data_IF_598897323137
#
_entry.id   IF_598897323137
#
_cell.length_a   1.000
_cell.length_b   1.000
_cell.length_c   1.000
_cell.angle_alpha   90.00
_cell.angle_beta   90.00
_cell.angle_gamma   90.00
#
_symmetry.space_group_name_H-M   'P 1'
#
loop_
_entity.id
_entity.type
_entity.pdbx_description
1 polymer ?
#
# COMPACT_ATOMS: atom_id res chain seq x y z
N UNK A 1 -10.73 21.52 -8.40
CA UNK A 1 -10.02 22.66 -8.83
C UNK A 1 -10.38 23.72 -9.68
N UNK A 2 -11.39 23.33 -10.80
CA UNK A 2 -11.66 24.20 -11.76
C UNK A 2 -12.74 24.88 -11.44
N UNK A 3 -13.48 24.64 -10.28
CA UNK A 3 -14.78 25.48 -9.89
C UNK A 3 -14.43 26.83 -9.22
N UNK A 4 -13.34 26.36 -8.33
CA UNK A 4 -12.64 27.74 -7.42
C UNK A 4 -11.57 28.30 -8.45
N UNK A 5 -11.11 27.97 -9.85
CA UNK A 5 -10.59 28.97 -10.90
C UNK A 5 -11.87 29.46 -11.84
N UNK A 6 -12.82 28.46 -11.80
CA UNK A 6 -13.99 29.51 -12.63
C UNK A 6 -14.46 31.03 -11.88
N UNK A 7 -14.32 30.81 -10.52
CA UNK A 7 -14.87 32.20 -9.46
C UNK A 7 -13.99 33.17 -9.52
N UNK A 8 -12.53 33.05 -10.44
CA UNK A 8 -11.63 33.44 -10.10
C UNK A 8 -11.45 34.07 -11.83
N UNK A 9 -12.06 35.39 -12.04
CA UNK A 9 -12.21 36.09 -13.14
C UNK A 9 -10.64 36.22 -13.78
N UNK A 10 -10.38 34.97 -14.64
CA UNK A 10 -8.82 35.20 -15.38
C UNK A 10 -8.55 36.64 -16.12
N UNK A 11 -10.13 37.22 -16.35
CA UNK A 11 -10.06 38.50 -17.27
C UNK A 11 -9.33 40.06 -16.50
N UNK A 12 -8.87 39.59 -14.94
CA UNK A 12 -8.26 40.59 -14.08
C UNK A 12 -6.69 40.61 -13.66
N UNK A 13 -6.47 39.45 -14.14
CA UNK A 13 -5.25 39.82 -13.77
C UNK A 13 -4.02 39.23 -14.65
N UNK A 14 -2.78 39.64 -14.24
CA UNK A 14 -1.68 39.91 -14.93
C UNK A 14 -1.39 38.45 -14.78
N UNK A 15 0.07 38.04 -15.57
CA UNK A 15 0.68 36.63 -15.18
C UNK A 15 1.50 36.89 -14.50
N UNK A 16 1.91 37.62 -13.49
CA UNK A 16 2.05 37.67 -12.39
C UNK A 16 1.21 37.26 -11.49
N UNK A 17 0.26 37.97 -11.30
CA UNK A 17 -0.89 37.70 -10.44
C UNK A 17 -1.58 36.50 -10.16
N UNK A 18 -1.58 35.65 -11.51
CA UNK A 18 -1.71 34.23 -11.93
C UNK A 18 -0.98 33.37 -11.13
N UNK A 19 0.51 33.58 -11.31
CA UNK A 19 1.37 33.01 -10.79
C UNK A 19 1.63 32.52 -9.22
N UNK A 20 1.59 33.79 -8.66
CA UNK A 20 1.08 34.30 -7.44
C UNK A 20 -0.26 33.42 -6.87
N UNK A 21 -1.10 33.54 -7.52
CA UNK A 21 -2.27 32.41 -7.10
C UNK A 21 -2.05 30.79 -7.23
N UNK A 22 -1.17 30.84 -8.23
CA UNK A 22 -0.79 29.19 -8.29
C UNK A 22 -0.29 28.86 -7.12
N UNK A 23 0.82 29.66 -6.71
CA UNK A 23 1.87 29.11 -5.15
C UNK A 23 1.03 29.36 -3.99
N UNK A 24 -0.02 30.24 -3.77
CA UNK A 24 -0.88 30.44 -2.93
C UNK A 24 -2.05 29.72 -2.79
N UNK A 25 -2.28 29.39 -3.64
CA UNK A 25 -3.83 28.86 -3.83
C UNK A 25 -3.73 27.08 -4.32
N UNK A 26 -3.81 27.23 -5.40
CA UNK A 26 -3.57 26.07 -6.56
C UNK A 26 -2.78 24.89 -5.90
N UNK A 27 -1.46 25.25 -5.26
CA UNK A 27 -0.54 24.55 -4.95
C UNK A 27 -0.76 24.05 -3.64
N UNK A 28 -2.21 24.60 -2.63
CA UNK A 28 -2.58 24.09 -1.30
C UNK A 28 -3.25 23.23 -1.42
N UNK A 29 -4.27 23.92 -2.43
CA UNK A 29 -5.52 23.02 -2.30
C UNK A 29 -5.39 21.39 -2.55
N UNK A 30 -4.22 20.94 -3.15
CA UNK A 30 -4.00 19.08 -3.22
C UNK A 30 -3.66 18.60 -1.97
N UNK A 31 -2.54 19.67 -1.20
CA UNK A 31 -1.37 19.67 0.40
C UNK A 31 -2.56 18.58 1.16
N UNK A 32 -3.53 18.69 1.46
CA UNK A 32 -4.35 17.44 2.67
C UNK A 32 -4.48 16.03 1.74
N UNK A 33 -4.82 15.75 0.94
CA UNK A 33 -4.57 14.82 0.10
C UNK A 33 -3.53 13.96 -0.29
N UNK A 34 -2.27 14.76 -1.08
CA UNK A 34 -0.99 15.10 -0.89
C UNK A 34 -0.05 14.52 -0.15
N UNK A 35 -0.64 14.89 0.87
CA UNK A 35 0.09 14.40 2.67
C UNK A 35 -0.43 13.14 2.81
N UNK A 36 -1.60 12.19 2.62
CA UNK A 36 -1.91 10.91 2.78
C UNK A 36 -1.59 9.81 2.06
N UNK A 37 -1.58 10.35 0.93
CA UNK A 37 -1.49 9.47 -0.33
C UNK A 37 -0.37 10.03 -1.60
N UNK A 38 -0.26 8.83 -2.25
CA UNK A 38 0.58 8.51 -3.68
C UNK A 38 -0.05 9.15 -4.71
N UNK A 39 0.43 10.52 -5.29
CA UNK A 39 -0.68 10.92 -6.67
C UNK A 39 -0.20 10.26 -7.37
N UNK A 40 -1.57 9.26 -8.15
CA UNK A 40 -1.74 8.94 -9.35
C UNK A 40 -0.60 9.71 -10.90
N UNK A 41 -0.02 9.22 -11.66
CA UNK A 41 0.58 10.12 -12.57
C UNK A 41 -0.58 10.65 -13.31
N UNK A 42 -1.51 9.90 -13.78
CA UNK A 42 -2.69 10.73 -14.00
C UNK A 42 -2.88 11.68 -14.26
N UNK A 43 -3.14 12.04 -12.38
CA UNK A 43 -4.41 13.38 -11.59
C UNK A 43 -3.18 14.00 -11.34
N UNK A 44 -1.33 14.02 -11.24
CA UNK A 44 -0.47 14.86 -11.61
C UNK A 44 -0.31 15.65 -12.76
N UNK A 45 -0.77 15.22 -13.94
CA UNK A 45 -0.43 15.38 -15.29
C UNK A 45 -1.89 16.74 -15.45
N UNK A 46 -2.80 16.18 -14.67
CA UNK A 46 -4.30 16.96 -15.19
C UNK A 46 -4.04 17.95 -13.98
N UNK A 47 -3.18 17.50 -12.77
CA UNK A 47 -3.15 19.40 -12.19
C UNK A 47 -2.41 19.94 -13.12
N UNK A 48 -1.02 19.57 -13.38
CA UNK A 48 -0.16 20.35 -14.15
C UNK A 48 -0.85 20.64 -15.81
N UNK A 49 -1.58 20.19 -16.05
CA UNK A 49 -2.13 20.67 -17.03
C UNK A 49 -3.62 22.24 -16.92
N UNK A 50 -4.29 21.80 -15.55
CA UNK A 50 -4.67 23.22 -15.55
C UNK A 50 -3.63 24.38 -14.66
N UNK A 51 -2.81 24.47 -13.99
CA UNK A 51 -2.17 25.32 -13.51
C UNK A 51 -1.32 25.88 -15.07
N UNK A 52 -0.76 24.91 -15.90
CA UNK A 52 -0.23 25.68 -17.23
C UNK A 52 -1.45 26.54 -17.98
N UNK A 53 -2.29 25.68 -18.17
CA UNK A 53 -3.68 26.24 -18.67
C UNK A 53 -3.91 27.62 -18.22
N UNK A 54 -4.15 27.32 -16.92
CA UNK A 54 -4.56 29.06 -15.88
C UNK A 54 -3.54 29.82 -16.25
N UNK A 55 -1.86 29.62 -16.26
CA UNK A 55 -0.83 30.54 -16.12
C UNK A 55 -0.51 30.97 -18.06
N UNK A 56 -1.52 30.26 -19.18
CA UNK A 56 -0.80 30.69 -20.39
C UNK A 56 -1.96 30.74 -21.26
N UNK A 57 -3.22 30.00 -20.61
CA UNK A 57 -4.66 30.81 -21.59
C UNK A 57 -5.07 31.56 -21.07
N UNK A 58 -5.25 32.90 -22.80
CA UNK A 58 -6.03 33.81 -22.64
C UNK A 58 -7.69 33.93 -23.01
N UNK A 59 -8.18 34.63 -23.20
CA UNK A 59 -9.63 35.15 -23.04
C UNK A 59 -10.19 34.71 -24.51
N UNK A 60 -9.45 34.24 -25.41
CA UNK A 60 -9.79 33.60 -26.59
C UNK A 60 -10.15 32.48 -26.73
N UNK A 61 -10.96 31.55 -27.44
CA UNK A 61 -10.90 30.43 -27.96
C UNK A 61 -9.41 30.32 -28.84
N UNK A 62 -8.50 30.81 -29.05
CA UNK A 62 -7.42 31.12 -29.43
C UNK A 62 -6.35 30.11 -28.63
N UNK A 63 -5.86 28.82 -29.20
CA UNK A 63 -5.28 28.56 -28.61
C UNK A 63 -3.75 28.78 -28.21
N UNK A 64 -3.23 28.95 -27.29
CA UNK A 64 -2.12 29.75 -26.56
C UNK A 64 -0.97 28.82 -26.81
N UNK A 65 0.46 28.81 -27.15
CA UNK A 65 1.46 27.86 -26.83
C UNK A 65 1.64 27.83 -25.29
N UNK A 66 2.55 27.11 -24.67
CA UNK A 66 3.00 27.12 -23.66
C UNK A 66 4.18 27.55 -24.11
N UNK A 67 4.75 28.66 -24.00
CA UNK A 67 5.84 29.16 -23.73
C UNK A 67 6.98 28.60 -23.21
N UNK A 68 7.04 28.08 -22.38
CA UNK A 68 8.08 27.76 -21.44
C UNK A 68 7.84 26.29 -20.68
N UNK A 69 8.89 25.17 -20.92
CA UNK A 69 8.59 24.00 -19.85
C UNK A 69 8.65 23.81 -18.38
N UNK A 70 7.36 22.90 -17.96
CA UNK A 70 6.93 22.91 -16.92
C UNK A 70 7.60 22.56 -15.75
N UNK A 71 9.02 22.29 -16.51
CA UNK A 71 9.75 21.81 -15.25
C UNK A 71 11.10 23.12 -15.06
N UNK A 72 11.43 23.71 -16.25
CA UNK A 72 11.71 24.98 -15.67
C UNK A 72 10.86 25.96 -15.30
N UNK A 73 9.01 25.93 -14.99
CA UNK A 73 8.83 26.84 -14.26
C UNK A 73 8.93 26.43 -12.68
N UNK A 74 8.62 24.45 -12.31
CA UNK A 74 9.08 24.24 -11.41
C UNK A 74 10.65 24.43 -10.58
N UNK A 75 11.44 24.92 -11.47
CA UNK A 75 12.67 25.13 -10.59
C UNK A 75 12.83 26.25 -9.96
N UNK A 76 13.72 26.90 -8.89
CA UNK A 76 14.52 28.14 -8.16
C UNK A 76 14.45 29.05 -9.01
N UNK A 77 13.96 30.19 -8.37
CA UNK A 77 13.90 31.29 -8.61
C UNK A 77 15.80 31.57 -9.18
N UNK A 78 16.51 31.13 -8.21
CA UNK A 78 17.79 30.97 -8.66
C UNK A 78 18.84 30.32 -10.14
N UNK A 79 17.70 29.57 -10.30
CA UNK A 79 17.99 29.08 -11.34
C UNK A 79 17.17 29.39 -12.93
N UNK A 80 16.41 30.65 -12.75
CA UNK A 80 15.55 31.37 -13.31
C UNK A 80 14.59 31.04 -13.80
N UNK A 81 13.93 29.80 -12.72
CA UNK A 81 12.24 28.91 -12.97
C UNK A 81 11.88 29.91 -12.56
N UNK A 82 10.53 29.36 -12.24
CA UNK A 82 9.20 30.37 -11.16
C UNK A 82 8.77 30.06 -9.87
N UNK A 83 9.73 29.15 -10.10
CA UNK A 83 9.55 28.03 -7.97
C UNK A 83 8.10 27.86 -8.22
N UNK A 84 7.69 27.76 -8.78
CA UNK A 84 6.17 26.57 -8.88
C UNK A 84 6.87 25.42 -8.00
N UNK A 85 5.60 24.82 -6.97
CA UNK A 85 6.23 23.23 -6.88
C UNK A 85 6.13 21.87 -7.51
N UNK A 86 6.99 21.09 -7.97
CA UNK A 86 6.79 20.35 -8.75
C UNK A 86 5.44 19.18 -7.65
N UNK A 87 4.78 18.82 -8.32
CA UNK A 87 3.77 17.94 -7.36
C UNK A 87 4.22 16.80 -7.12
N UNK A 88 4.90 15.92 -8.16
CA UNK A 88 5.67 14.57 -7.70
C UNK A 88 6.80 14.83 -6.52
N UNK A 89 7.44 15.38 -6.46
CA UNK A 89 8.34 15.88 -5.71
C UNK A 89 8.21 16.23 -4.71
N UNK A 90 7.33 16.88 -4.19
CA UNK A 90 6.46 17.93 -3.20
C UNK A 90 5.29 16.94 -2.30
N UNK A 91 4.65 15.85 -2.97
CA UNK A 91 3.96 14.51 -2.56
C UNK A 91 5.16 13.39 -1.88
N UNK A 92 5.91 13.43 -2.83
CA UNK A 92 7.76 12.81 -2.30
C UNK A 92 7.88 13.01 -0.58
N UNK A 93 8.52 14.43 -0.93
CA UNK A 93 7.74 14.93 0.68
C UNK A 93 7.63 15.40 1.60
N UNK A 94 6.48 15.35 1.02
CA UNK A 94 4.76 14.92 2.34
C UNK A 94 4.58 14.16 2.81
N UNK A 95 4.99 12.82 1.98
CA UNK A 95 4.96 11.10 2.47
C UNK A 95 5.98 11.10 3.45
N UNK A 96 7.14 11.63 2.98
CA UNK A 96 8.64 11.67 3.50
C UNK A 96 8.34 12.21 4.81
N UNK A 97 7.72 13.84 5.03
CA UNK A 97 7.07 14.18 6.32
C UNK A 97 6.73 12.82 7.61
N UNK A 98 5.51 11.75 6.95
CA UNK A 98 5.40 10.83 7.89
C UNK A 98 6.40 9.85 8.29
N UNK A 99 7.12 9.41 7.53
CA UNK A 99 8.28 8.53 7.82
C UNK A 99 9.33 9.41 8.91
N UNK A 100 9.13 10.64 8.82
CA UNK A 100 10.38 11.61 9.76
C UNK A 100 9.48 11.48 10.85
N UNK A 101 8.32 11.56 11.37
CA UNK A 101 7.15 11.58 12.23
C UNK A 101 7.22 10.42 12.85
N UNK A 102 6.95 9.19 11.71
CA UNK A 102 6.76 7.99 12.50
C UNK A 102 8.58 7.11 13.35
N UNK A 103 9.38 8.15 13.15
CA UNK A 103 10.96 7.60 14.02
C UNK A 103 11.16 8.75 14.87
N UNK A 104 10.13 9.42 14.78
CA UNK A 104 10.17 10.34 16.24
C UNK A 104 9.43 10.27 17.12
N UNK A 105 8.18 10.37 17.13
CA UNK A 105 6.87 10.72 17.31
C UNK A 105 6.29 8.84 18.13
N UNK A 106 7.28 8.46 18.80
CA UNK A 106 7.21 7.04 19.45
C UNK A 106 5.78 6.51 19.77
N UNK A 107 5.36 7.56 21.11
CA UNK A 107 4.21 7.19 21.50
C UNK A 107 2.69 7.48 20.90
N UNK A 108 2.66 8.39 19.65
CA UNK A 108 1.50 9.33 18.82
C UNK A 108 0.72 7.20 18.93
N UNK A 109 -0.63 7.94 19.41
CA UNK A 109 -1.35 6.85 18.77
C UNK A 109 -1.71 6.12 17.51
N UNK A 110 -1.27 7.16 16.20
CA UNK A 110 -1.81 6.42 15.11
C UNK A 110 -0.18 5.74 14.91
N UNK A 111 0.68 5.75 15.40
CA UNK A 111 1.88 5.31 15.17
C UNK A 111 1.62 3.25 15.83
N UNK A 112 0.98 3.50 16.78
CA UNK A 112 0.39 1.93 17.38
C UNK A 112 -0.50 1.81 16.44
N UNK A 113 -1.01 2.40 16.22
CA UNK A 113 -2.19 1.89 15.14
C UNK A 113 -1.86 1.14 13.61
N UNK A 114 -0.68 2.08 13.35
CA UNK A 114 0.35 1.59 11.95
C UNK A 114 1.09 0.73 12.50
N UNK A 115 1.62 -0.03 14.20
CA UNK A 115 2.58 -1.34 14.43
C UNK A 115 1.67 -2.08 14.10
N UNK A 116 0.29 -1.85 15.01
CA UNK A 116 -0.25 -3.31 15.23
C UNK A 116 -1.39 -3.89 14.29
N UNK A 117 -1.19 -2.88 12.76
CA UNK A 117 -1.58 -3.24 11.52
C UNK A 117 -0.31 -3.73 10.69
N UNK A 118 0.47 -3.16 10.71
CA UNK A 118 1.62 -3.61 10.06
C UNK A 118 2.92 -4.18 10.05
N UNK A 119 2.85 -4.22 11.82
CA UNK A 119 3.92 -4.41 12.30
C UNK A 119 3.67 -5.65 13.56
N UNK A 120 3.15 -6.91 12.39
CA UNK A 120 2.82 -8.07 13.56
C UNK A 120 4.09 -8.88 13.75
N UNK A 121 4.85 -8.87 14.80
CA UNK A 121 5.66 -9.54 15.02
C UNK A 121 7.30 -8.73 15.05
N UNK A 122 7.46 -8.25 15.65
CA UNK A 122 9.00 -8.26 16.66
C UNK A 122 9.79 -7.61 15.57
N UNK A 123 10.05 -7.56 14.41
CA UNK A 123 10.67 -6.61 13.39
C UNK A 123 10.24 -5.15 13.42
N UNK A 124 11.08 -4.00 13.43
CA UNK A 124 10.96 -2.93 13.22
C UNK A 124 10.79 -2.58 11.45
N UNK A 125 10.84 -1.45 11.30
CA UNK A 125 11.20 -1.32 10.17
C UNK A 125 12.40 -1.85 9.39
N UNK A 126 12.07 -2.77 8.81
CA UNK A 126 13.23 -3.07 7.58
C UNK A 126 12.90 -2.45 6.30
N UNK A 127 13.94 -2.14 5.49
CA UNK A 127 14.50 -1.46 4.10
C UNK A 127 14.55 -3.07 3.54
N UNK A 128 13.37 -3.28 2.52
CA UNK A 128 13.89 -4.68 2.04
C UNK A 128 14.41 -4.46 1.13
N UNK A 129 15.66 -4.40 1.23
CA UNK A 129 16.86 -3.96 -0.13
C UNK A 129 16.45 -4.97 -1.26
N UNK A 130 15.45 -4.31 -2.54
CA UNK A 130 15.18 -5.25 -3.52
C UNK A 130 15.94 -4.40 -4.81
N UNK A 131 17.54 -3.71 -4.73
CA UNK A 131 17.81 -3.46 -5.36
C UNK A 131 19.56 -3.08 -5.02
N UNK A 132 20.46 -3.45 -5.96
CA UNK A 132 21.99 -3.89 -5.65
C UNK A 132 23.34 -2.34 -5.25
N UNK A 133 21.87 -1.34 -5.27
CA UNK A 133 22.49 -0.08 -4.88
C UNK A 133 22.39 -0.25 -3.31
N UNK A 134 21.54 -0.16 -2.97
CA UNK A 134 20.99 -0.54 -1.42
C UNK A 134 22.45 -1.52 -0.30
N UNK A 135 23.11 -2.59 -1.17
CA UNK A 135 24.00 -3.36 -0.51
C UNK A 135 25.75 -2.61 -0.24
N UNK A 136 25.57 -1.17 -0.24
CA UNK A 136 26.76 -0.16 0.19
C UNK A 136 26.47 -0.02 1.60
N UNK A 137 25.69 -0.02 2.60
CA UNK A 137 25.19 0.47 3.60
C UNK A 137 24.82 -0.74 4.75
N UNK A 138 24.83 -1.80 3.76
CA UNK A 138 24.22 -2.94 4.65
C UNK A 138 25.56 -4.35 4.76
N UNK A 139 25.28 -4.26 6.66
CA UNK A 139 26.39 -5.62 7.24
C UNK A 139 25.90 -6.92 6.77
N UNK A 140 26.90 -7.49 6.01
CA UNK A 140 26.53 -8.89 5.74
C UNK A 140 25.97 -10.11 6.70
N UNK A 141 26.95 -10.40 7.98
CA UNK A 141 26.73 -10.68 8.72
C UNK A 141 25.73 -10.15 9.62
N UNK A 142 25.60 -9.05 9.99
CA UNK A 142 24.40 -8.84 11.64
C UNK A 142 22.92 -8.03 10.63
N UNK A 143 23.01 -7.44 9.69
CA UNK A 143 21.67 -7.15 9.41
C UNK A 143 20.88 -8.01 8.54
N UNK A 144 19.67 -8.40 8.42
CA UNK A 144 18.38 -8.92 7.82
C UNK A 144 18.50 -8.36 6.18
N UNK A 145 19.25 -8.79 5.44
CA UNK A 145 19.24 -9.15 3.95
C UNK A 145 18.82 -9.82 3.04
N UNK A 146 19.19 -11.44 4.12
CA UNK A 146 18.52 -12.42 2.89
C UNK A 146 17.81 -13.54 3.79
N UNK A 147 16.77 -13.61 3.54
CA UNK A 147 15.83 -14.37 4.53
C UNK A 147 15.30 -13.44 6.02
N UNK A 148 14.82 -13.89 6.81
CA UNK A 148 13.74 -13.57 7.91
C UNK A 148 15.19 -12.76 9.30
N UNK A 149 15.81 -13.74 9.28
CA UNK A 149 16.90 -13.54 10.43
C UNK A 149 18.31 -12.95 9.74
N UNK A 150 19.35 -12.41 10.30
CA UNK A 150 20.61 -12.02 10.23
C UNK A 150 21.53 -13.57 10.09
N UNK A 151 22.41 -13.16 9.51
CA UNK A 151 22.95 -15.03 9.07
C UNK A 151 23.96 -14.83 10.71
N UNK A 152 24.73 -14.05 11.58
CA UNK A 152 25.08 -14.52 12.51
C UNK A 152 24.61 -15.25 13.62
N UNK A 153 22.89 -14.88 13.23
CA UNK A 153 21.83 -16.09 14.42
C UNK A 153 21.38 -17.49 13.70
N UNK A 154 21.55 -17.22 11.86
CA UNK A 154 21.35 -18.53 12.08
C UNK A 154 22.38 -19.43 11.85
N UNK A 155 23.73 -19.37 11.17
CA UNK A 155 25.19 -19.69 11.20
C UNK A 155 25.57 -19.31 11.97
N UNK A 156 26.07 -19.84 12.93
CA UNK A 156 26.59 -18.93 14.45
C UNK A 156 28.09 -19.28 14.05
N UNK A 157 28.54 -20.78 13.95
CA UNK A 157 29.45 -21.51 13.72
C UNK A 157 30.14 -20.83 12.33
N UNK A 158 29.33 -20.21 11.79
CA UNK A 158 30.59 -19.67 10.14
C UNK A 158 30.76 -18.42 10.27
N UNK A 159 29.98 -17.48 11.37
CA UNK A 159 29.91 -16.04 11.66
C UNK A 159 31.33 -16.17 12.47
N UNK A 160 31.45 -17.73 13.48
CA UNK A 160 32.60 -17.57 14.55
C UNK A 160 34.10 -17.49 13.48
N UNK A 161 34.08 -17.90 12.58
CA UNK A 161 34.97 -18.12 11.25
C UNK A 161 35.26 -16.94 10.54
N UNK A 162 34.54 -16.52 10.25
CA UNK A 162 34.28 -14.80 9.40
C UNK A 162 35.57 -14.37 9.56
N UNK A 163 36.05 -13.99 8.69
CA UNK A 163 37.57 -13.31 8.44
C UNK A 163 36.71 -11.82 8.93
N UNK A 164 36.05 -11.36 8.44
CA UNK A 164 35.04 -10.01 8.44
C UNK A 164 33.93 -9.91 8.95
N UNK A 165 33.67 -9.61 10.16
CA UNK A 165 32.28 -10.07 11.11
C UNK A 165 31.76 -8.72 10.63
N UNK A 166 31.84 -7.43 9.95
CA UNK A 166 31.11 -6.43 9.99
C UNK A 166 31.22 -5.87 8.30
N UNK A 167 31.68 -6.81 7.71
CA UNK A 167 31.66 -6.68 6.40
C UNK A 167 30.27 -6.18 5.39
N UNK A 168 30.54 -5.64 4.69
CA UNK A 168 29.57 -5.40 3.92
C UNK A 168 29.20 -6.04 2.92
N UNK A 169 27.69 -6.48 2.21
CA UNK A 169 27.46 -7.02 1.26
C UNK A 169 27.98 -6.81 -0.07
N UNK A 170 28.61 -5.31 -0.08
CA UNK A 170 29.32 -5.34 -1.76
C UNK A 170 30.41 -5.88 -1.23
N UNK A 171 31.12 -6.04 -0.24
CA UNK A 171 32.60 -6.40 0.29
C UNK A 171 32.70 -8.15 -0.62
N UNK A 172 31.18 -8.61 -0.56
CA UNK A 172 31.48 -10.12 -1.02
C UNK A 172 31.00 -10.95 -2.02
N UNK A 173 30.60 -9.60 -2.95
CA UNK A 173 29.12 -9.95 -3.87
C UNK A 173 30.62 -9.59 -5.55
N UNK A 174 30.60 -10.57 -6.23
CA UNK A 174 31.09 -10.21 -7.42
C UNK A 174 30.38 -10.47 -8.62
N UNK A 175 29.92 -9.91 -9.81
CA UNK A 175 29.23 -9.79 -10.65
C UNK A 175 30.22 -10.02 -11.64
N UNK A 176 30.25 -11.18 -11.79
CA UNK A 176 30.68 -11.54 -13.51
C UNK A 176 29.38 -12.45 -14.21
N UNK A 177 29.75 -11.72 -15.49
CA UNK A 177 29.39 -11.88 -16.87
C UNK A 177 27.74 -12.34 -16.58
N UNK A 178 27.45 -11.74 -15.99
CA UNK A 178 25.45 -11.63 -15.60
C UNK A 178 24.79 -12.26 -14.50
N UNK A 179 26.10 -13.13 -14.32
CA UNK A 179 25.67 -14.15 -12.92
C UNK A 179 26.43 -13.52 -11.46
N UNK A 180 25.77 -13.78 -10.61
CA UNK A 180 26.65 -13.42 -9.37
C UNK A 180 27.08 -14.33 -8.61
N UNK A 181 28.32 -14.18 -8.12
CA UNK A 181 29.07 -14.99 -7.80
C UNK A 181 29.36 -14.31 -6.34
N UNK A 182 29.22 -15.13 -4.95
CA UNK A 182 29.58 -14.74 -3.99
C UNK A 182 31.07 -15.36 -3.04
N UNK A 183 31.63 -14.15 -2.94
CA UNK A 183 33.28 -14.89 -2.28
C UNK A 183 33.04 -14.22 -0.84
N UNK A 184 32.70 -15.24 0.36
CA UNK A 184 33.09 -15.49 1.64
C UNK A 184 34.47 -16.22 1.89
N UNK A 185 34.89 -14.71 2.90
CA UNK A 185 36.44 -15.15 3.00
C UNK A 185 36.22 -15.76 4.65
N UNK A 186 36.57 -16.73 4.88
CA UNK A 186 37.15 -17.29 6.52
C UNK A 186 38.51 -17.55 6.86
N UNK A 187 38.27 -17.26 8.24
CA UNK A 187 39.35 -17.54 9.17
C UNK A 187 41.06 -18.23 8.78
N UNK A 188 40.02 -19.71 8.58
CA UNK A 188 40.77 -21.20 8.27
C UNK A 188 40.07 -21.69 7.56
N UNK A 189 40.42 -22.92 6.61
CA UNK A 189 39.80 -24.02 6.40
C UNK A 189 38.11 -24.73 7.07
N UNK A 190 36.81 -24.20 6.64
CA UNK A 190 35.54 -25.21 6.87
C UNK A 190 36.29 -26.59 7.58
N UNK A 191 35.70 -27.05 8.58
CA UNK A 191 35.82 -28.65 8.75
C UNK A 191 35.07 -29.53 8.39
N UNK A 192 35.02 -30.42 9.12
CA UNK A 192 33.26 -31.80 8.52
C UNK A 192 32.48 -31.32 9.38
N UNK A 193 32.23 -30.93 10.22
CA UNK A 193 31.02 -30.32 11.71
C UNK A 193 30.90 -28.84 11.03
N UNK A 194 31.24 -28.03 10.02
CA UNK A 194 30.61 -26.87 9.52
C UNK A 194 30.23 -27.25 7.81
N UNK A 195 30.24 -28.60 7.49
CA UNK A 195 29.88 -28.52 5.81
C UNK A 195 28.62 -28.51 5.39
N UNK A 196 27.62 -28.89 6.60
CA UNK A 196 26.24 -28.96 6.73
C UNK A 196 25.66 -27.41 6.85
N UNK A 197 26.33 -26.75 7.82
CA UNK A 197 26.21 -25.06 7.33
C UNK A 197 26.55 -24.42 6.31
N UNK A 198 27.19 -25.35 5.17
CA UNK A 198 27.60 -24.33 4.56
C UNK A 198 27.15 -24.25 3.43
N UNK A 199 26.39 -25.67 3.10
CA UNK A 199 25.87 -26.13 2.20
C UNK A 199 24.30 -25.36 2.24
N UNK A 200 23.44 -25.19 3.60
CA UNK A 200 22.53 -24.72 3.63
C UNK A 200 22.69 -23.42 3.85
N UNK A 201 23.90 -22.51 4.28
CA UNK A 201 24.04 -21.05 3.75
C UNK A 201 24.12 -20.53 2.54
N UNK A 202 25.24 -21.41 1.86
CA UNK A 202 25.15 -20.51 0.00
C UNK A 202 23.58 -21.37 -0.25
N UNK A 203 22.61 -22.55 -0.57
CA UNK A 203 21.12 -22.76 -0.88
C UNK A 203 20.56 -21.29 -0.52
N UNK A 204 20.43 -20.91 0.50
CA UNK A 204 19.80 -19.53 1.30
C UNK A 204 20.57 -17.86 0.44
N UNK A 205 21.65 -18.09 0.06
CA UNK A 205 22.56 -16.98 -0.08
C UNK A 205 22.16 -16.88 -1.75
N UNK A 206 22.00 -18.11 -2.36
CA UNK A 206 21.89 -18.24 -3.92
C UNK A 206 20.13 -17.96 -3.99
N UNK A 207 18.98 -18.43 -2.86
CA UNK A 207 17.83 -18.58 -2.95
C UNK A 207 17.42 -17.03 -3.29
N UNK A 208 18.44 -16.06 -3.04
CA UNK A 208 17.79 -14.73 -3.23
C UNK A 208 17.61 -14.03 -4.16
N UNK A 209 16.56 -13.89 -4.67
CA UNK A 209 16.23 -13.59 -6.17
C UNK A 209 16.56 -11.86 -6.14
N UNK A 210 17.55 -11.72 -6.65
CA UNK A 210 18.05 -10.60 -7.04
C UNK A 210 16.82 -9.59 -8.04
N UNK A 211 15.94 -9.09 -8.14
CA UNK A 211 14.51 -8.90 -9.32
C UNK A 211 15.27 -7.24 -9.86
N UNK A 212 16.36 -7.55 -10.80
CA UNK A 212 16.09 -6.65 -12.00
C UNK A 212 17.03 -5.25 -12.01
N UNK A 213 17.34 -4.54 -12.41
CA UNK A 213 18.03 -3.40 -12.90
C UNK A 213 17.06 -2.06 -12.61
N UNK A 214 16.77 -1.39 -11.53
CA UNK A 214 15.74 -0.45 -11.60
C UNK A 214 16.28 0.85 -10.56
N UNK A 215 15.85 1.77 -10.45
CA UNK A 215 16.17 3.08 -9.54
C UNK A 215 15.07 2.45 -8.06
N UNK A 216 15.70 2.91 -7.14
CA UNK A 216 15.52 2.66 -5.81
C UNK A 216 13.69 3.09 -5.95
N UNK A 217 12.99 1.52 -4.99
CA UNK A 217 11.20 2.11 -4.18
C UNK A 217 11.77 1.38 -3.38
N UNK A 218 10.79 2.02 -2.49
CA UNK A 218 10.73 1.28 -0.98
C UNK A 218 9.42 0.61 -1.43
N UNK A 219 9.96 -0.83 -0.67
CA UNK A 219 9.12 -1.83 -0.85
C UNK A 219 8.47 -2.44 0.42
N UNK A 220 7.40 -2.29 0.63
CA UNK A 220 6.97 -3.19 2.06
C UNK A 220 6.84 -4.70 2.17
N UNK A 221 7.26 -5.36 2.49
CA UNK A 221 7.41 -6.34 3.67
C UNK A 221 6.19 -6.62 4.11
N UNK A 222 5.22 -7.52 3.19
CA UNK A 222 3.83 -7.98 3.77
C UNK A 222 4.32 -9.08 4.27
N UNK A 223 3.99 -9.27 5.50
CA UNK A 223 4.36 -10.54 6.51
C UNK A 223 3.52 -11.48 5.64
N UNK A 224 4.02 -12.58 5.91
CA UNK A 224 3.50 -13.87 5.01
C UNK A 224 2.53 -14.26 5.82
N UNK A 225 1.89 -13.96 6.76
CA UNK A 225 0.55 -14.53 7.56
C UNK A 225 -0.99 -13.42 7.09
N UNK A 226 -0.67 -12.49 6.72
CA UNK A 226 -2.12 -11.43 6.27
C UNK A 226 -2.28 -11.72 4.67
N UNK A 227 -1.68 -12.20 3.69
CA UNK A 227 -2.27 -12.06 2.73
C UNK A 227 -3.47 -12.41 1.84
N UNK A 228 -3.99 -11.10 1.67
CA UNK A 228 -5.14 -10.72 1.20
C UNK A 228 -4.42 -10.52 -0.09
N UNK A 229 -4.00 -11.63 -0.69
CA UNK A 229 -3.52 -12.08 -2.19
C UNK A 229 -4.73 -12.12 -3.48
N UNK A 230 -5.68 -11.63 -3.33
CA UNK A 230 -7.23 -12.14 -3.74
C UNK A 230 -6.56 -10.94 -5.21
N UNK A 231 -7.00 -11.08 -6.24
CA UNK A 231 -6.69 -9.96 -7.36
C UNK A 231 -7.73 -9.12 -7.46
N UNK A 232 -8.31 -8.68 -6.73
CA UNK A 232 -9.45 -7.95 -5.89
C UNK A 232 -9.19 -6.49 -6.13
N UNK A 233 -10.12 -5.53 -6.83
CA UNK A 233 -9.64 -3.80 -6.62
C UNK A 233 -9.18 -3.15 -5.32
N UNK A 234 -8.09 -2.75 -4.86
CA UNK A 234 -8.17 -2.47 -3.32
C UNK A 234 -9.06 -1.76 -2.60
N UNK A 235 -10.03 -0.95 -3.33
CA UNK A 235 -11.31 -0.61 -2.69
C UNK A 235 -11.76 -1.48 -1.82
N UNK A 236 -12.25 -3.20 -2.55
CA UNK A 236 -12.93 -4.17 -2.24
C UNK A 236 -12.07 -4.60 -1.34
N UNK A 237 -10.31 -4.59 -1.34
CA UNK A 237 -9.13 -5.46 -0.57
C UNK A 237 -9.31 -4.77 0.89
N UNK A 238 -9.46 -3.50 1.21
CA UNK A 238 -9.95 -2.61 2.35
C UNK A 238 -11.00 -2.21 2.98
N UNK A 239 -12.30 -2.94 2.36
CA UNK A 239 -14.00 -2.88 2.90
C UNK A 239 -13.88 -4.72 3.45
N UNK A 240 -12.89 -5.63 2.84
CA UNK A 240 -13.20 -6.81 3.16
C UNK A 240 -12.25 -6.94 4.73
N UNK A 241 -10.94 -6.52 4.67
CA UNK A 241 -10.10 -5.84 5.71
C UNK A 241 -11.11 -5.48 6.84
N UNK A 242 -11.67 -4.32 6.65
CA UNK A 242 -12.74 -3.47 7.39
C UNK A 242 -13.93 -4.49 7.94
N UNK A 243 -14.85 -5.12 7.22
CA UNK A 243 -15.28 -6.02 7.68
C UNK A 243 -14.69 -7.31 8.34
N UNK A 244 -13.49 -7.79 7.93
CA UNK A 244 -13.12 -8.81 9.15
C UNK A 244 -12.57 -8.10 10.39
N UNK A 245 -12.43 -7.03 10.86
CA UNK A 245 -12.07 -6.04 12.34
C UNK A 245 -13.25 -6.15 12.25
N UNK A 246 -14.61 -6.32 12.31
CA UNK A 246 -15.76 -5.85 12.46
C UNK A 246 -16.06 -4.23 12.90
N UNK A 247 -15.41 -3.26 11.49
CA UNK A 247 -15.43 -1.98 11.87
C UNK A 247 -16.03 -1.29 10.52
N UNK A 248 -16.80 -1.90 9.95
CA UNK A 248 -17.74 -1.62 8.81
C UNK A 248 -18.72 -0.67 9.59
N UNK A 249 -19.34 0.47 8.82
CA UNK A 249 -19.96 1.53 9.42
C UNK A 249 -21.60 0.74 9.48
N UNK A 250 -21.90 -0.09 10.02
CA UNK A 250 -23.69 -0.66 10.19
C UNK A 250 -24.17 -0.14 11.44
N UNK A 251 -25.45 0.13 11.73
CA UNK A 251 -26.33 0.35 12.95
C UNK A 251 -25.84 0.24 14.18
N UNK A 252 -25.47 -1.41 14.47
CA UNK A 252 -24.63 -1.97 15.44
C UNK A 252 -23.40 -0.77 15.95
N UNK A 253 -22.14 -0.94 15.05
CA UNK A 253 -21.44 -0.21 15.14
C UNK A 253 -21.52 1.36 15.29
N UNK A 254 -22.52 1.92 14.26
CA UNK A 254 -22.48 3.66 14.83
C UNK A 254 -23.06 3.64 16.23
N UNK A 255 -24.29 2.16 16.84
CA UNK A 255 -24.45 2.64 18.12
C UNK A 255 -23.29 2.31 19.10
N UNK A 256 -22.79 1.53 19.07
CA UNK A 256 -20.70 1.70 19.97
C UNK A 256 -20.53 2.70 19.84
N UNK A 257 -20.59 3.70 19.17
CA UNK A 257 -19.92 5.15 18.95
C UNK A 257 -21.00 6.41 19.73
N UNK A 258 -22.19 5.63 20.00
CA UNK A 258 -23.46 6.55 20.62
C UNK A 258 -23.79 7.76 19.55
N UNK A 259 -24.52 6.74 18.20
CA UNK A 259 -25.43 7.40 17.34
C UNK A 259 -25.76 6.50 17.58
N UNK A 260 -27.79 7.02 17.65
CA UNK A 260 -28.84 6.54 17.81
C UNK A 260 -29.42 7.13 16.32
N UNK A 261 -29.92 5.09 15.67
CA UNK A 261 -30.42 4.69 14.48
C UNK A 261 -31.39 4.01 14.36
N UNK A 262 -32.41 3.85 14.42
CA UNK A 262 -33.48 2.90 13.70
C UNK A 262 -32.66 1.71 13.51
N UNK A 263 -32.79 0.82 14.12
CA UNK A 263 -31.73 -0.76 14.15
C UNK A 263 -32.39 -1.65 13.07
N UNK A 264 -33.24 -1.65 12.09
CA UNK A 264 -33.85 -2.65 11.35
C UNK A 264 -32.78 -2.78 10.18
N UNK A 265 -32.08 -4.16 9.66
CA UNK A 265 -31.92 -4.42 8.83
C UNK A 265 -32.63 -4.02 7.09
N UNK A 266 -31.91 -2.97 6.35
CA UNK A 266 -32.61 -2.32 5.59
C UNK A 266 -32.77 -3.18 4.12
N UNK A 267 -31.67 -4.43 4.17
CA UNK A 267 -32.41 -5.35 3.40
C UNK A 267 -33.54 -6.52 3.84
N UNK A 268 -33.83 -6.92 4.77
CA UNK A 268 -34.61 -8.18 4.97
C UNK A 268 -36.05 -7.41 5.76
N UNK A 269 -35.82 -6.25 6.45
CA UNK A 269 -36.88 -6.02 6.85
C UNK A 269 -37.19 -6.55 8.12
N UNK A 270 -36.46 -7.36 8.87
CA UNK A 270 -37.55 -8.36 9.64
C UNK A 270 -36.44 -8.30 11.37
N UNK A 271 -35.17 -7.99 10.51
CA UNK A 271 -34.09 -8.14 12.15
C UNK A 271 -33.42 -6.93 11.95
N UNK A 272 -32.77 -7.09 13.16
CA UNK A 272 -31.77 -5.92 13.59
C UNK A 272 -30.25 -5.89 12.33
N UNK A 273 -29.73 -4.21 12.11
CA UNK A 273 -28.70 -4.40 11.33
C UNK A 273 -27.65 -4.46 12.03
N UNK A 274 -26.89 -5.78 12.17
CA UNK A 274 -25.67 -5.89 12.26
C UNK A 274 -24.52 -5.94 10.80
N UNK A 275 -23.11 -6.03 10.92
CA UNK A 275 -22.44 -7.07 10.15
C UNK A 275 -22.80 -8.24 10.17
N UNK A 276 -22.51 -9.01 10.91
CA UNK A 276 -22.82 -11.02 10.84
C UNK A 276 -23.98 -10.74 10.39
N UNK A 277 -25.22 -10.60 10.54
CA UNK A 277 -26.53 -10.46 9.97
C UNK A 277 -26.58 -9.56 8.49
N UNK A 278 -25.92 -8.45 8.27
CA UNK A 278 -25.93 -8.12 6.68
C UNK A 278 -25.64 -8.99 5.97
N UNK A 279 -24.36 -9.20 5.92
CA UNK A 279 -23.46 -9.85 5.02
C UNK A 279 -23.64 -11.32 5.02
N UNK A 280 -23.72 -12.15 6.06
CA UNK A 280 -23.99 -13.69 5.96
C UNK A 280 -25.67 -13.97 6.63
N UNK A 281 -26.51 -13.58 7.41
CA UNK A 281 -27.74 -14.13 7.79
C UNK A 281 -28.85 -13.85 7.91
N UNK A 282 -28.60 -12.53 6.61
CA UNK A 282 -29.97 -11.64 6.32
C UNK A 282 -30.36 -12.91 5.28
N UNK A 283 -31.38 -13.04 4.68
CA UNK A 283 -32.59 -13.41 3.94
C UNK A 283 -31.54 -12.98 2.69
N UNK A 284 -31.89 -12.35 2.18
CA UNK A 284 -30.94 -11.41 0.71
C UNK A 284 -29.40 -12.29 0.51
N UNK A 285 -28.55 -12.40 1.86
CA UNK A 285 -27.21 -12.37 1.59
C UNK A 285 -27.55 -14.20 1.78
N UNK A 286 -27.84 -14.91 2.36
CA UNK A 286 -28.37 -16.37 2.65
C UNK A 286 -28.37 -16.60 1.12
N UNK A 287 -29.71 -16.26 0.43
CA UNK A 287 -29.65 -16.31 -1.03
C UNK A 287 -28.67 -16.43 -2.01
N UNK A 288 -27.74 -14.97 -2.11
CA UNK A 288 -27.22 -15.07 -2.66
C UNK A 288 -25.56 -16.13 -2.06
N UNK A 289 -25.44 -15.98 -1.25
CA UNK A 289 -24.49 -17.11 -1.04
C UNK A 289 -24.72 -18.72 -0.98
N UNK A 290 -25.61 -19.15 -1.24
CA UNK A 290 -26.51 -20.16 -1.86
C UNK A 290 -26.59 -20.53 -3.25
N UNK A 291 -26.71 -19.29 -4.08
CA UNK A 291 -26.49 -19.52 -5.35
C UNK A 291 -24.88 -19.49 -5.92
N UNK A 292 -24.45 -18.50 -5.02
CA UNK A 292 -22.98 -18.82 -5.30
C UNK A 292 -22.32 -20.29 -5.27
N UNK A 293 -22.67 -20.57 -4.05
CA UNK A 293 -22.14 -22.16 -3.53
C UNK A 293 -22.57 -23.00 -4.62
N UNK A 294 -23.79 -22.98 -4.93
CA UNK A 294 -24.62 -24.04 -5.80
C UNK A 294 -24.05 -23.95 -7.18
N UNK A 295 -23.19 -22.48 -7.56
CA UNK A 295 -22.40 -23.03 -8.96
C UNK A 295 -20.92 -23.60 -9.07
N UNK A 296 -20.00 -23.11 -7.80
CA UNK A 296 -19.51 -24.27 -7.27
C UNK A 296 -19.78 -25.70 -6.85
N UNK A 297 -20.89 -26.04 -6.81
CA UNK A 297 -21.42 -27.52 -6.39
C UNK A 297 -21.01 -28.27 -4.80
N UNK A 298 -21.47 -26.73 -4.18
CA UNK A 298 -20.70 -26.90 -2.85
C UNK A 298 -22.04 -26.67 -1.52
N UNK A 299 -22.15 -27.37 -0.69
CA UNK A 299 -22.60 -27.20 0.63
C UNK A 299 -21.68 -26.66 1.28
N UNK A 300 -22.13 -25.33 2.07
CA UNK A 300 -21.78 -24.49 2.77
C UNK A 300 -22.46 -24.60 4.37
N UNK A 301 -22.13 -24.78 5.20
CA UNK A 301 -22.96 -23.96 6.40
C UNK A 301 -22.12 -22.90 6.74
N UNK A 302 -22.62 -21.48 7.07
CA UNK A 302 -22.64 -20.54 7.01
C UNK A 302 -22.07 -19.54 8.69
N UNK A 303 -20.57 -19.77 8.86
CA UNK A 303 -20.21 -19.21 10.03
C UNK A 303 -21.38 -17.96 10.76
N UNK A 304 -21.06 -17.74 12.04
CA UNK A 304 -21.40 -16.75 12.78
C UNK A 304 -20.69 -15.84 12.36
N UNK A 305 -19.85 -15.46 12.36
CA UNK A 305 -19.08 -14.46 12.12
C UNK A 305 -17.91 -14.22 10.52
N UNK A 306 -18.00 -12.85 10.01
CA UNK A 306 -17.21 -12.59 9.04
C UNK A 306 -16.23 -13.03 9.07
N UNK A 307 -15.45 -12.97 10.17
CA UNK A 307 -13.62 -13.53 10.54
C UNK A 307 -13.69 -15.01 10.36
N UNK A 308 -14.81 -15.50 10.58
CA UNK A 308 -14.67 -17.22 10.93
C UNK A 308 -14.71 -17.69 9.06
N UNK A 309 -15.80 -16.39 8.31
CA UNK A 309 -15.82 -17.19 6.68
C UNK A 309 -14.44 -16.74 6.14
N UNK A 310 -13.76 -15.49 6.65
CA UNK A 310 -12.07 -15.57 6.08
C UNK A 310 -11.61 -16.44 6.01
N UNK A 311 -11.54 -17.24 7.56
CA UNK A 311 -10.42 -17.69 8.13
C UNK A 311 -10.62 -19.03 7.71
N UNK A 312 -11.82 -19.61 7.29
CA UNK A 312 -12.61 -20.89 6.44
C UNK A 312 -12.27 -21.19 5.57
N UNK A 313 -12.05 -20.12 4.86
CA UNK A 313 -12.22 -19.87 3.08
C UNK A 313 -10.73 -20.37 2.71
N UNK A 314 -9.93 -19.87 3.25
CA UNK A 314 -7.95 -20.35 2.88
C UNK A 314 -7.40 -21.84 3.63
N UNK A 315 -9.21 -22.46 4.30
CA UNK A 315 -8.53 -24.48 3.97
C UNK A 315 -8.54 -24.92 3.62
N UNK A 316 -8.57 -26.44 3.60
CA UNK A 316 -8.81 -27.52 2.76
C UNK A 316 -9.82 -27.41 1.86
N UNK A 317 -11.33 -26.80 2.10
CA UNK A 317 -11.78 -26.25 0.73
C UNK A 317 -11.76 -25.65 -0.20
N UNK A 318 -10.42 -24.96 -0.11
CA UNK A 318 -9.44 -23.97 -1.46
C UNK A 318 -9.24 -24.83 -2.51
N UNK A 319 -9.26 -26.17 -2.82
CA UNK A 319 -8.42 -26.68 -3.56
C UNK A 319 -9.55 -26.98 -4.80
N UNK A 320 -9.95 -26.15 -5.72
CA UNK A 320 -10.79 -25.62 -6.64
C UNK A 320 -9.57 -25.91 -8.03
N UNK A 321 -10.07 -26.17 -8.76
CA UNK A 321 -9.97 -26.42 -10.27
C UNK A 321 -9.57 -24.46 -10.55
N UNK A 322 -10.21 -23.57 -10.09
CA UNK A 322 -10.46 -22.25 -10.55
C UNK A 322 -10.24 -21.75 -9.02
N UNK A 323 -8.79 -21.70 -8.67
CA UNK A 323 -8.62 -21.35 -7.17
C UNK A 323 -8.58 -20.01 -7.12
N UNK A 324 -8.27 -19.00 -8.28
CA UNK A 324 -8.22 -18.05 -8.53
C UNK A 324 -9.76 -17.11 -8.14
N UNK A 325 -10.98 -17.99 -8.64
CA UNK A 325 -12.11 -17.25 -8.78
C UNK A 325 -12.39 -17.25 -6.99
N UNK A 326 -12.03 -19.14 -6.96
CA UNK A 326 -12.72 -19.39 -5.68
C UNK A 326 -11.98 -17.99 -4.41
N UNK A 327 -10.75 -17.95 -4.32
CA UNK A 327 -10.07 -16.88 -3.86
C UNK A 327 -10.93 -15.65 -3.78
N UNK A 328 -11.54 -15.01 -4.78
CA UNK A 328 -12.21 -13.78 -5.04
C UNK A 328 -13.68 -13.27 -4.43
N UNK A 329 -14.42 -14.85 -4.54
CA UNK A 329 -15.91 -15.07 -4.11
C UNK A 329 -16.49 -14.14 -2.80
N UNK A 330 -15.62 -14.60 -1.57
CA UNK A 330 -16.28 -13.63 -0.29
C UNK A 330 -15.69 -12.13 -0.59
N UNK A 331 -14.92 -11.82 -1.18
CA UNK A 331 -14.63 -10.23 -1.22
C UNK A 331 -15.86 -10.09 -2.32
N UNK A 332 -15.77 -10.54 -3.24
CA UNK A 332 -17.13 -10.07 -4.33
C UNK A 332 -18.17 -9.93 -3.41
N UNK A 333 -18.95 -10.73 -3.08
CA UNK A 333 -20.41 -11.44 -2.31
C UNK A 333 -20.67 -9.99 -1.04
N UNK A 334 -19.55 -10.23 -0.45
CA UNK A 334 -19.64 -8.68 0.66
C UNK A 334 -19.75 -7.72 0.03
N UNK A 335 -18.86 -7.13 -1.15
CA UNK A 335 -19.11 -6.23 -1.76
C UNK A 335 -20.14 -5.74 -2.38
N UNK A 336 -20.62 -6.35 -2.83
CA UNK A 336 -22.42 -6.85 -3.39
C UNK A 336 -23.07 -6.31 -2.36
N UNK A 337 -23.25 -7.26 -1.37
CA UNK A 337 -24.24 -6.84 -0.36
C UNK A 337 -23.77 -5.62 0.43
N UNK A 338 -22.38 -5.21 0.09
CA UNK A 338 -22.68 -3.65 1.22
C UNK A 338 -23.25 -2.61 0.07
N UNK A 339 -22.57 -2.61 -1.13
CA UNK A 339 -23.52 -1.43 -2.48
C UNK A 339 -24.84 -1.72 -2.16
N UNK A 340 -25.06 -2.55 -2.19
CA UNK A 340 -26.74 -2.54 -2.35
C UNK A 340 -27.56 -2.22 -1.13
N UNK A 341 -26.80 -2.34 -0.05
CA UNK A 341 -27.47 -1.92 1.59
C UNK A 341 -27.07 -0.21 1.44
N UNK A 342 -26.16 0.14 0.90
CA UNK A 342 -25.41 1.35 1.03
C UNK A 342 -26.79 2.49 -0.08
N UNK A 343 -26.81 1.39 -1.55
CA UNK A 343 -28.19 2.16 -2.07
C UNK A 343 -29.61 2.06 -1.56
N UNK A 344 -30.19 1.39 -0.32
CA UNK A 344 -31.17 1.75 0.05
C UNK A 344 -31.17 2.50 1.30
N UNK A 345 -29.83 2.72 1.70
CA UNK A 345 -30.05 3.43 3.17
C UNK A 345 -29.62 4.90 2.99
N UNK A 346 -28.71 5.10 1.68
CA UNK A 346 -28.12 6.35 1.20
C UNK A 346 -28.80 7.11 0.20
N UNK A 347 -29.39 6.30 -0.97
CA UNK A 347 -29.86 6.45 -1.96
C UNK A 347 -31.13 6.60 -2.22
N UNK A 348 -31.96 6.46 -0.91
CA UNK A 348 -33.64 6.15 -1.06
C UNK A 348 -34.28 5.63 -2.49
N UNK A 349 -33.62 4.20 -2.58
CA UNK A 349 -33.66 3.46 -2.97
C UNK A 349 -34.91 2.44 -2.57
N UNK A 350 -36.21 2.56 -1.93
CA UNK A 350 -36.78 1.47 -1.79
C UNK A 350 -37.39 0.37 -2.87
#
# INVERSE_FOLDING_TARGET
MERRLAGWKRMYLSKGGRLTLIKSTLSNLPTSFLSLFPIPASVAKLIEKIQRDFLWKGLGEEFKFHLVKWDTICSPISNWGLAVRNLKLFNAALLGKWLWRYGLDREALWRRVVDGKYTSLESGWSTTVTHVMALMGTRFWLDTWCGDYPFKDIFPDLYCIARDKEAFVAAHLQLRNSSIHWEVNFTRAAQDWELESISTFFDLLYSAKVLGRGEDKMCWRIGSTTKFEAKIPPRVAFFSWLASLGKVLTTDNLRRRNIILVSWCCMCKVDGESMDHSFLHCALARELWTMVFSLFGMYWVMPKRIVDVFASWKGRLGRHKNRHTWEVVPHCVMWSLWRERNARTIEDRE
#
